data_IF_483370834667
#
_entry.id   IF_483370834667
#
_cell.length_a   1.000
_cell.length_b   1.000
_cell.length_c   1.000
_cell.angle_alpha   90.00
_cell.angle_beta   90.00
_cell.angle_gamma   90.00
#
_symmetry.space_group_name_H-M   'P 1'
#
loop_
_entity.id
_entity.type
_entity.pdbx_description
1 polymer ?
#
# COMPACT_ATOMS: atom_id res chain seq x y z
N UNK A 1 -27.41 -7.49 6.67
CA UNK A 1 -26.01 -8.09 7.52
C UNK A 1 -25.69 -9.19 7.21
N UNK A 2 -24.32 -9.06 6.43
CA UNK A 2 -23.55 -9.71 6.17
C UNK A 2 -23.75 -11.18 7.13
N UNK A 3 -23.49 -12.64 6.71
CA UNK A 3 -23.55 -13.37 7.28
C UNK A 3 -21.97 -13.83 8.57
N UNK A 4 -22.39 -13.68 9.74
CA UNK A 4 -20.96 -13.49 10.99
C UNK A 4 -19.81 -14.49 9.93
N UNK A 5 -20.54 -15.99 9.51
CA UNK A 5 -18.82 -16.27 9.08
C UNK A 5 -18.08 -15.92 7.49
N UNK A 6 -19.14 -15.36 6.87
CA UNK A 6 -18.26 -14.29 6.05
C UNK A 6 -17.56 -13.46 6.33
N UNK A 7 -18.15 -12.92 7.69
CA UNK A 7 -17.01 -11.73 8.12
C UNK A 7 -15.54 -12.47 8.52
N UNK A 8 -15.68 -13.60 9.06
CA UNK A 8 -14.67 -13.96 9.71
C UNK A 8 -13.51 -14.71 8.85
N UNK A 9 -14.31 -15.37 7.95
CA UNK A 9 -13.36 -15.72 6.42
C UNK A 9 -12.56 -14.66 6.18
N UNK A 10 -13.30 -13.49 5.89
CA UNK A 10 -12.65 -12.29 5.20
C UNK A 10 -11.15 -12.08 5.71
N UNK A 11 -11.34 -11.75 7.79
CA UNK A 11 -11.38 -10.99 8.11
C UNK A 11 -9.66 -12.11 8.35
N UNK A 12 -9.85 -13.56 8.78
CA UNK A 12 -8.96 -14.84 8.27
C UNK A 12 -7.74 -14.68 7.14
N UNK A 13 -8.71 -14.81 6.01
CA UNK A 13 -7.63 -14.26 4.48
C UNK A 13 -6.97 -13.11 4.98
N UNK A 14 -7.33 -11.85 5.17
CA UNK A 14 -6.69 -10.70 5.44
C UNK A 14 -5.73 -11.15 6.51
N UNK A 15 -5.60 -11.74 7.54
CA UNK A 15 -4.16 -12.25 8.51
C UNK A 15 -3.41 -12.67 7.57
N UNK A 16 -4.00 -13.91 6.98
CA UNK A 16 -3.25 -14.88 6.46
C UNK A 16 -2.67 -14.21 5.07
N UNK A 17 -2.79 -13.07 4.49
CA UNK A 17 -2.26 -12.53 3.27
C UNK A 17 -1.58 -11.49 4.20
N UNK A 18 -1.23 -10.89 5.42
CA UNK A 18 -0.58 -9.90 6.03
C UNK A 18 0.75 -10.32 6.09
N UNK A 19 0.48 -11.70 6.82
CA UNK A 19 1.86 -12.56 7.65
C UNK A 19 2.77 -13.09 6.22
N UNK A 20 1.96 -13.44 5.10
CA UNK A 20 2.45 -13.96 3.74
C UNK A 20 2.95 -12.71 3.32
N UNK A 21 2.71 -11.40 3.25
CA UNK A 21 3.73 -9.94 2.97
C UNK A 21 4.43 -9.79 3.47
N UNK A 22 3.84 -10.15 4.98
CA UNK A 22 5.83 -9.54 5.80
C UNK A 22 6.63 -10.61 5.69
N UNK A 23 6.72 -11.96 5.25
CA UNK A 23 7.60 -12.85 4.91
C UNK A 23 8.30 -12.89 3.29
N UNK A 24 7.68 -12.54 2.26
CA UNK A 24 7.91 -12.09 1.02
C UNK A 24 8.96 -10.69 1.39
N UNK A 25 8.82 -9.75 2.14
CA UNK A 25 9.47 -8.61 2.16
C UNK A 25 11.48 -8.90 2.21
N UNK A 26 11.21 -9.67 2.78
CA UNK A 26 13.18 -9.98 2.60
C UNK A 26 13.76 -10.56 1.72
N UNK A 27 13.13 -10.40 0.44
CA UNK A 27 14.16 -10.46 -0.63
C UNK A 27 15.21 -9.76 -1.13
N UNK A 28 16.78 -10.77 -0.99
CA UNK A 28 17.76 -10.27 -0.93
C UNK A 28 18.23 -9.48 -2.29
N UNK A 29 19.10 -8.20 -2.56
CA UNK A 29 19.58 -8.12 -4.06
C UNK A 29 20.76 -9.01 -4.23
N UNK A 30 20.70 -9.79 -5.14
CA UNK A 30 21.82 -10.20 -6.05
C UNK A 30 22.44 -9.60 -6.80
N UNK A 31 22.35 -8.32 -7.69
CA UNK A 31 22.37 -7.81 -8.87
C UNK A 31 21.95 -6.77 -8.93
N UNK A 32 22.63 -5.64 -9.41
CA UNK A 32 22.59 -3.92 -9.35
C UNK A 32 20.88 -3.86 -10.44
N UNK A 33 20.79 -4.63 -11.99
CA UNK A 33 19.45 -4.93 -12.61
C UNK A 33 18.21 -4.98 -11.60
N UNK A 34 18.46 -6.12 -10.94
CA UNK A 34 17.23 -6.43 -10.27
C UNK A 34 17.19 -5.31 -8.97
N UNK A 35 18.00 -4.46 -8.53
CA UNK A 35 17.84 -3.11 -7.87
C UNK A 35 16.91 -2.19 -8.51
N UNK A 36 17.29 -2.11 -10.13
CA UNK A 36 16.64 -1.08 -10.75
C UNK A 36 15.08 -1.48 -11.05
N UNK A 37 14.90 -2.85 -11.41
CA UNK A 37 13.55 -3.46 -11.46
C UNK A 37 12.33 -3.31 -9.93
N UNK A 38 12.85 -3.65 -8.74
CA UNK A 38 12.34 -3.42 -7.82
C UNK A 38 12.01 -1.82 -7.30
N UNK A 39 13.00 -1.37 -7.72
CA UNK A 39 12.99 0.45 -7.94
C UNK A 39 11.75 1.42 -8.91
N UNK A 40 11.69 0.28 -10.14
CA UNK A 40 10.31 0.56 -10.96
C UNK A 40 9.34 0.28 -10.37
N UNK A 41 9.10 -0.77 -9.84
CA UNK A 41 8.04 -1.50 -9.19
C UNK A 41 7.54 -1.25 -8.07
N UNK A 42 8.59 -0.38 -7.33
CA UNK A 42 7.87 0.22 -6.52
C UNK A 42 7.46 1.61 -6.48
N UNK A 43 7.93 2.80 -7.68
CA UNK A 43 7.21 3.40 -8.16
C UNK A 43 6.07 3.05 -8.97
N UNK A 44 6.15 2.39 -9.69
CA UNK A 44 4.58 2.00 -10.19
C UNK A 44 3.18 1.57 -9.10
N UNK A 45 3.71 0.87 -8.42
CA UNK A 45 2.67 0.30 -6.78
C UNK A 45 2.90 1.35 -6.17
N UNK A 46 3.19 2.46 -5.69
CA UNK A 46 3.30 3.95 -5.42
C UNK A 46 2.56 4.92 -6.09
N UNK A 47 2.41 4.80 -7.71
CA UNK A 47 1.78 5.64 -8.05
C UNK A 47 0.15 4.96 -8.59
N UNK A 48 -0.03 3.69 -9.25
CA UNK A 48 -0.96 3.04 -8.85
C UNK A 48 -2.06 3.22 -7.53
N UNK A 49 -1.33 2.55 -6.93
CA UNK A 49 -2.04 2.81 -5.58
C UNK A 49 -2.58 4.32 -4.81
N UNK A 50 -1.61 5.55 -5.07
CA UNK A 50 -1.92 6.29 -4.70
C UNK A 50 -3.33 7.41 -6.00
N UNK A 51 -3.31 6.46 -7.42
CA UNK A 51 -4.75 6.63 -8.44
C UNK A 51 -5.77 5.80 -7.63
N UNK A 52 -5.62 4.75 -7.36
CA UNK A 52 -6.70 3.95 -7.00
C UNK A 52 -7.14 4.35 -5.36
N UNK A 53 -6.56 4.65 -5.15
CA UNK A 53 -7.10 5.80 -3.05
C UNK A 53 -7.49 7.06 -3.72
N UNK A 54 -7.17 7.74 -4.46
CA UNK A 54 -8.03 9.19 -4.91
C UNK A 54 -8.89 8.52 -5.97
N UNK A 55 -8.94 8.52 -7.02
CA UNK A 55 -10.50 7.52 -7.20
C UNK A 55 -11.40 6.82 -6.24
N UNK A 56 -10.84 6.25 -5.52
CA UNK A 56 -12.05 6.17 -4.13
C UNK A 56 -13.05 7.18 -3.64
N UNK A 57 -11.79 7.75 -3.22
CA UNK A 57 -12.00 9.47 -2.45
C UNK A 57 -13.24 9.84 -3.20
N UNK A 58 -13.11 10.28 -4.25
CA UNK A 58 -13.72 11.04 -5.93
C UNK A 58 -14.97 10.15 -5.59
N UNK A 59 -15.28 8.99 -5.50
CA UNK A 59 -15.86 8.24 -5.77
C UNK A 59 -17.25 8.10 -4.64
N UNK A 60 -16.57 8.30 -3.81
CA UNK A 60 -17.36 8.45 -2.12
C UNK A 60 -17.66 9.93 -1.57
N UNK A 61 -17.10 10.69 -2.61
CA UNK A 61 -17.30 12.14 -2.67
C UNK A 61 -18.60 12.60 -2.87
N UNK A 62 -18.49 11.91 -4.02
CA UNK A 62 -20.19 12.24 -4.93
C UNK A 62 -20.91 11.55 -3.91
N UNK A 63 -20.98 10.59 -3.49
CA UNK A 63 -22.05 9.37 -2.39
C UNK A 63 -22.14 10.62 -0.85
N UNK A 64 -21.46 11.63 -0.60
CA UNK A 64 -21.16 12.02 0.48
C UNK A 64 -21.06 11.00 1.68
N UNK A 65 -20.48 10.22 1.82
CA UNK A 65 -20.17 8.55 2.36
C UNK A 65 -18.47 8.39 2.28
N UNK A 66 -17.34 10.12 2.34
CA UNK A 66 -16.49 10.02 2.69
C UNK A 66 -15.81 9.18 4.01
N UNK A 67 -15.32 8.10 3.77
CA UNK A 67 -14.62 7.38 4.55
C UNK A 67 -13.22 7.91 4.77
N UNK A 68 -13.25 8.09 6.24
CA UNK A 68 -11.79 8.92 6.73
C UNK A 68 -10.37 8.10 6.43
N UNK A 69 -10.82 6.46 6.51
CA UNK A 69 -9.35 5.47 6.38
C UNK A 69 -9.12 5.60 5.25
N UNK A 70 -9.90 6.27 3.75
CA UNK A 70 -9.17 6.43 2.58
C UNK A 70 -7.98 7.65 2.87
N UNK A 71 -8.61 8.70 3.43
CA UNK A 71 -7.70 9.38 3.33
C UNK A 71 -6.14 9.55 4.07
N UNK A 72 -6.54 9.35 5.37
CA UNK A 72 -5.63 8.66 6.43
C UNK A 72 -5.00 7.57 5.83
N UNK A 73 -4.80 6.59 5.09
CA UNK A 73 -3.95 5.61 4.02
C UNK A 73 -3.65 6.05 2.62
N UNK A 74 -4.37 7.41 2.03
CA UNK A 74 -3.21 8.00 0.86
C UNK A 74 -2.08 9.13 1.43
N UNK A 75 -2.92 9.87 2.51
CA UNK A 75 -1.43 10.73 3.48
C UNK A 75 -0.51 9.82 4.25
N UNK A 76 -0.26 8.91 5.07
CA UNK A 76 0.29 7.84 5.07
C UNK A 76 1.14 7.63 4.18
N UNK A 77 0.42 7.01 3.25
CA UNK A 77 1.60 6.78 2.17
C UNK A 77 2.35 7.58 1.27
N UNK A 78 2.04 9.03 1.53
CA UNK A 78 2.86 9.97 0.99
C UNK A 78 4.05 10.66 2.36
N UNK A 79 3.42 10.46 3.19
CA UNK A 79 4.68 10.70 4.17
C UNK A 79 5.69 9.63 4.08
N UNK A 80 5.33 8.21 4.49
CA UNK A 80 5.85 7.11 4.16
C UNK A 80 7.09 7.07 3.14
N UNK A 81 6.40 7.82 1.65
CA UNK A 81 7.74 7.93 0.68
C UNK A 81 8.55 8.88 0.78
N UNK A 82 8.07 9.75 1.32
CA UNK A 82 8.54 11.23 1.31
C UNK A 82 10.17 10.58 2.97
N UNK A 83 9.66 10.35 3.53
CA UNK A 83 10.40 9.85 4.57
C UNK A 83 11.85 9.12 3.72
N UNK A 84 11.04 7.98 3.27
CA UNK A 84 12.20 7.00 2.37
C UNK A 84 12.62 7.76 1.70
N UNK A 85 12.27 8.85 1.13
CA UNK A 85 13.52 9.73 0.02
C UNK A 85 14.20 10.61 0.81
N UNK A 86 14.05 11.08 1.46
CA UNK A 86 14.43 11.59 2.66
C UNK A 86 15.80 11.14 3.38
N UNK A 87 15.62 9.88 3.88
CA UNK A 87 16.63 9.25 4.14
C UNK A 87 17.37 8.23 3.39
N UNK A 88 17.21 7.51 2.18
CA UNK A 88 17.37 7.72 0.72
C UNK A 88 19.02 8.82 0.14
N UNK A 89 18.65 10.00 0.75
CA UNK A 89 19.27 11.20 0.98
C UNK A 89 19.96 11.32 1.22
N UNK A 90 19.82 11.00 2.74
CA UNK A 90 21.16 11.25 3.90
C UNK A 90 21.91 10.11 3.56
N UNK A 91 22.04 8.97 3.19
CA UNK A 91 22.54 7.89 3.56
C UNK A 91 23.28 7.62 2.22
N UNK A 92 23.21 8.42 0.88
CA UNK A 92 23.92 8.15 -0.42
C UNK A 92 24.65 9.72 -0.43
#
# INVERSE_FOLDING_TARGET
MPPTLLMMMVLGLVVVFALFASFVWRENHRDEREGLHKMMAGRIAFLVGTALLTLGIIVQSFNHELDSWLVFTLAGMIVAKAIGLIYGRINN
#
